data_IF_685946427519
#
_entry.id   IF_685946427519
#
_cell.length_a   1.000
_cell.length_b   1.000
_cell.length_c   1.000
_cell.angle_alpha   90.00
_cell.angle_beta   90.00
_cell.angle_gamma   90.00
#
_symmetry.space_group_name_H-M   'P 1'
#
loop_
_entity.id
_entity.type
_entity.pdbx_description
1 polymer ?
#
# COMPACT_ATOMS: atom_id res chain seq x y z
N UNK A 1 -6.41 14.28 18.05
CA UNK A 1 -5.39 13.12 17.01
C UNK A 1 -5.65 11.68 17.99
N UNK A 2 -6.57 11.18 17.41
CA UNK A 2 -6.45 9.74 17.97
C UNK A 2 -4.70 9.10 17.77
N UNK A 3 -4.34 8.52 18.88
CA UNK A 3 -3.51 7.89 18.47
C UNK A 3 -3.39 7.08 17.70
N UNK A 4 -2.54 6.64 16.86
CA UNK A 4 -2.61 5.91 15.72
C UNK A 4 -0.75 5.22 15.47
N UNK A 5 -0.83 4.49 14.63
CA UNK A 5 0.67 3.51 14.03
C UNK A 5 0.17 2.67 12.90
N UNK A 6 1.28 2.03 12.65
CA UNK A 6 0.78 0.64 11.56
C UNK A 6 1.98 -0.53 12.24
N UNK A 7 1.95 -2.02 11.63
CA UNK A 7 2.65 -2.67 12.08
C UNK A 7 2.69 -3.87 10.31
N UNK A 8 4.13 -4.28 10.69
CA UNK A 8 4.65 -4.99 9.55
C UNK A 8 4.20 -6.50 9.96
N UNK A 9 3.55 -7.00 8.72
CA UNK A 9 3.32 -8.50 9.17
C UNK A 9 4.19 -9.54 7.89
N UNK A 10 4.89 -10.64 9.03
CA UNK A 10 5.46 -11.21 7.03
C UNK A 10 4.84 -12.83 8.16
N UNK A 11 4.64 -13.53 6.81
CA UNK A 11 4.72 -14.92 6.84
C UNK A 11 3.18 -15.82 6.91
N UNK A 12 2.30 -14.15 6.26
CA UNK A 12 1.21 -15.01 6.06
C UNK A 12 0.06 -14.86 5.24
N UNK A 13 -0.44 -15.66 4.93
CA UNK A 13 -1.34 -15.15 3.31
C UNK A 13 -2.68 -13.83 3.98
N UNK A 14 -2.71 -12.85 2.25
CA UNK A 14 -3.38 -11.89 3.24
C UNK A 14 -4.80 -12.19 3.59
N UNK A 15 -5.28 -13.29 2.95
CA UNK A 15 -7.06 -13.30 3.50
C UNK A 15 -6.72 -13.59 4.93
N UNK A 16 -5.84 -14.43 5.75
CA UNK A 16 -5.78 -14.51 7.25
C UNK A 16 -5.33 -12.89 7.53
N UNK A 17 -5.11 -12.05 7.29
CA UNK A 17 -4.60 -10.44 7.99
C UNK A 17 -5.84 -10.06 7.90
N UNK A 18 -6.63 -9.99 6.81
CA UNK A 18 -7.17 -9.17 6.39
C UNK A 18 -9.07 -9.44 7.74
N UNK A 19 -9.06 -11.24 7.93
CA UNK A 19 -10.01 -11.64 8.24
C UNK A 19 -9.91 -11.46 9.88
N UNK A 20 -8.44 -11.40 10.64
CA UNK A 20 -7.88 -11.45 11.36
C UNK A 20 -8.28 -9.63 12.19
N UNK A 21 -7.98 -8.39 11.00
CA UNK A 21 -8.61 -7.44 11.12
C UNK A 21 -9.46 -6.93 11.43
N UNK A 22 -10.75 -7.49 10.50
CA UNK A 22 -12.51 -7.27 10.62
C UNK A 22 -12.43 -7.85 11.95
N UNK A 23 -12.24 -8.76 12.40
CA UNK A 23 -12.60 -9.49 13.83
C UNK A 23 -12.38 -8.60 14.88
N UNK A 24 -11.71 -7.50 14.67
CA UNK A 24 -11.22 -6.35 15.70
C UNK A 24 -12.45 -5.58 15.81
N UNK A 25 -12.61 -5.13 17.48
CA UNK A 25 -13.53 -3.71 17.01
C UNK A 25 -12.78 -2.59 16.77
N UNK A 26 -11.65 -2.30 17.01
CA UNK A 26 -10.92 -1.23 17.18
C UNK A 26 -10.72 -1.00 15.68
N UNK A 27 -10.57 0.48 15.36
CA UNK A 27 -10.00 0.44 14.14
C UNK A 27 -8.68 0.15 13.36
N UNK A 28 -8.73 -1.06 12.44
CA UNK A 28 -7.45 -1.52 11.93
C UNK A 28 -7.71 -1.84 10.58
N UNK A 29 -6.81 -1.88 9.67
CA UNK A 29 -6.95 -2.27 8.67
C UNK A 29 -5.65 -2.65 7.73
N UNK A 30 -5.68 -3.53 6.96
CA UNK A 30 -5.02 -3.92 5.75
C UNK A 30 -4.56 -2.43 5.12
N UNK A 31 -3.01 -2.03 5.36
CA UNK A 31 -2.71 -0.99 4.83
C UNK A 31 -1.60 -1.14 3.61
N UNK A 32 -0.85 -1.80 3.49
CA UNK A 32 -0.21 -2.13 2.17
C UNK A 32 0.67 -3.37 1.94
N UNK A 33 -0.12 -4.04 1.05
CA UNK A 33 -0.31 -5.16 0.18
C UNK A 33 1.34 -4.97 -0.41
N UNK A 34 2.41 -5.25 0.00
CA UNK A 34 3.73 -5.09 -0.32
C UNK A 34 4.49 -6.00 -1.17
N UNK A 35 3.92 -7.40 -1.08
CA UNK A 35 4.68 -8.39 -1.64
C UNK A 35 3.83 -9.50 -1.29
N UNK A 36 3.80 -11.12 -1.93
CA UNK A 36 3.21 -12.17 -1.15
C UNK A 36 3.71 -12.96 0.14
N UNK A 37 3.05 -12.50 1.08
CA UNK A 37 3.65 -12.63 2.32
C UNK A 37 4.41 -11.45 3.35
N UNK A 38 3.87 -10.81 2.68
CA UNK A 38 4.02 -9.18 3.30
C UNK A 38 3.17 -8.11 3.65
N UNK A 39 2.73 -7.94 4.13
CA UNK A 39 1.67 -6.71 4.63
C UNK A 39 1.83 -5.74 5.47
N UNK A 40 1.46 -4.57 5.60
CA UNK A 40 1.28 -3.80 6.44
C UNK A 40 -0.20 -3.50 6.99
N UNK A 41 -0.20 -2.92 8.53
CA UNK A 41 -1.87 -3.11 8.55
C UNK A 41 -1.24 -1.62 9.71
N UNK A 42 -2.41 -0.87 9.63
CA UNK A 42 -2.62 0.17 9.85
C UNK A 42 -4.05 0.64 10.67
N UNK A 43 -3.74 1.06 12.18
CA UNK A 43 -4.66 1.70 13.12
C UNK A 43 -4.83 2.21 14.19
N UNK A 44 -5.38 2.43 15.09
CA UNK A 44 -5.59 2.88 16.81
C UNK A 44 -4.24 1.81 17.43
N UNK A 45 -3.40 2.69 18.20
CA UNK A 45 -2.26 1.68 19.03
C UNK A 45 -3.12 1.04 19.37
N UNK A 46 -4.47 0.33 20.14
CA UNK A 46 -4.70 -0.15 20.55
C UNK A 46 -5.15 -1.50 19.35
N UNK A 47 -5.56 -0.66 18.70
CA UNK A 47 -6.31 -1.98 17.52
C UNK A 47 -4.66 -2.60 16.84
N UNK A 48 -3.60 -2.10 17.00
CA UNK A 48 -2.36 -2.97 15.94
C UNK A 48 -1.87 -3.76 17.38
N UNK A 49 -1.74 -3.33 18.60
CA UNK A 49 -1.67 -4.33 19.54
C UNK A 49 -1.91 -5.49 19.78
N UNK A 50 -3.43 -5.76 19.84
CA UNK A 50 -4.93 -6.21 19.50
C UNK A 50 -4.28 -7.68 18.33
N UNK A 51 -4.14 -6.66 17.13
CA UNK A 51 -3.84 -7.52 15.92
C UNK A 51 -2.78 -8.19 16.00
N UNK A 52 -1.64 -7.76 16.66
CA UNK A 52 -0.29 -8.37 16.51
C UNK A 52 -0.06 -9.23 17.06
N UNK A 53 -1.04 -9.42 18.52
CA UNK A 53 -0.87 -10.50 19.17
C UNK A 53 -1.82 -12.01 18.49
N UNK A 54 -2.65 -11.51 18.13
CA UNK A 54 -3.59 -12.31 17.03
C UNK A 54 -2.99 -12.77 15.66
N UNK A 55 -2.22 -11.86 15.37
CA UNK A 55 -1.50 -12.39 13.98
C UNK A 55 -0.33 -13.40 14.39
N UNK A 56 0.49 -12.85 15.46
CA UNK A 56 1.37 -13.84 16.10
C UNK A 56 0.91 -15.07 16.27
N UNK A 57 -0.43 -15.62 16.61
CA UNK A 57 -1.09 -16.47 17.49
C UNK A 57 -1.45 -17.32 16.31
N UNK A 58 -1.62 -16.57 15.26
CA UNK A 58 -2.09 -17.33 14.00
C UNK A 58 -0.74 -17.87 12.98
N UNK A 59 0.54 -17.78 13.90
CA UNK A 59 1.63 -18.15 13.07
C UNK A 59 2.06 -17.35 11.79
N UNK A 60 2.21 -15.74 12.05
CA UNK A 60 3.29 -14.62 11.56
C UNK A 60 4.42 -14.93 11.95
N UNK A 61 5.00 -14.92 10.79
CA UNK A 61 7.06 -15.16 11.24
C UNK A 61 7.59 -13.46 11.92
N UNK A 62 6.39 -12.42 11.87
CA UNK A 62 6.47 -11.52 12.25
C UNK A 62 5.57 -10.33 12.25
N UNK A 63 5.32 -9.74 13.32
CA UNK A 63 3.98 -8.79 13.32
C UNK A 63 4.29 -7.84 14.57
N UNK A 64 5.20 -6.65 13.86
CA UNK A 64 5.80 -5.48 14.39
C UNK A 64 5.59 -4.14 14.15
N UNK A 65 5.55 -3.25 15.35
CA UNK A 65 5.20 -1.52 15.02
C UNK A 65 6.51 -1.15 14.21
N UNK A 66 5.63 -0.49 13.29
CA UNK A 66 6.93 0.45 12.69
C UNK A 66 6.98 1.53 13.20
N UNK A 67 8.20 2.44 13.12
CA UNK A 67 8.13 3.96 13.92
C UNK A 67 7.88 4.56 13.74
N UNK A 68 6.24 4.90 13.28
CA UNK A 68 5.78 5.70 12.40
C UNK A 68 4.40 6.35 13.26
N UNK A 69 4.41 8.05 13.67
CA UNK A 69 3.41 8.58 14.32
C UNK A 69 1.83 8.58 13.47
N UNK A 70 1.49 7.79 12.80
CA UNK A 70 0.33 7.90 12.24
C UNK A 70 -0.53 6.55 11.65
N UNK A 71 -1.19 6.36 11.64
CA UNK A 71 -1.58 5.12 10.48
C UNK A 71 -2.57 5.63 9.10
N UNK A 72 -1.17 5.67 8.39
CA UNK A 72 -1.16 5.61 6.56
C UNK A 72 -2.10 4.75 6.15
N UNK A 73 -3.20 4.92 5.20
CA UNK A 73 -3.83 4.32 4.12
C UNK A 73 -5.12 3.55 4.80
N UNK A 74 -5.38 4.20 5.80
CA UNK A 74 -6.56 4.14 6.89
C UNK A 74 -7.47 5.57 7.29
N UNK A 75 -8.89 4.92 7.31
CA UNK A 75 -9.55 6.15 7.59
C UNK A 75 -9.11 6.79 9.06
N UNK A 76 -8.89 6.72 9.47
CA UNK A 76 -8.07 7.85 10.37
C UNK A 76 -7.20 8.39 9.88
N UNK A 77 -6.67 8.86 8.64
CA UNK A 77 -6.31 9.82 8.07
C UNK A 77 -7.69 10.94 6.82
N UNK A 78 -8.57 10.53 7.45
CA UNK A 78 -9.67 11.37 6.91
C UNK A 78 -9.44 12.94 6.82
N UNK A 79 -9.25 13.57 8.04
CA UNK A 79 -8.79 15.15 7.91
C UNK A 79 -7.71 15.33 7.08
N UNK A 80 -6.41 14.99 7.08
CA UNK A 80 -5.34 14.84 6.03
C UNK A 80 -5.83 14.92 4.71
N UNK A 81 -6.75 13.88 4.17
CA UNK A 81 -7.24 13.99 3.05
C UNK A 81 -8.42 14.61 2.68
N UNK A 82 -8.70 15.36 3.65
CA UNK A 82 -9.66 16.69 3.31
C UNK A 82 -9.05 17.99 2.88
N UNK A 83 -7.75 18.07 3.05
CA UNK A 83 -6.93 19.35 2.83
C UNK A 83 -6.00 18.75 1.99
N UNK A 84 -5.70 17.68 1.68
CA UNK A 84 -4.96 17.43 0.15
C UNK A 84 -6.38 17.56 -1.14
N UNK A 85 -7.17 17.05 -0.48
CA UNK A 85 -8.12 16.83 -1.11
C UNK A 85 -8.53 18.11 -2.27
N UNK A 86 -8.27 19.38 -1.65
CA UNK A 86 -8.55 20.76 -2.25
C UNK A 86 -7.41 20.88 -3.17
N UNK A 87 -5.92 20.67 -2.47
CA UNK A 87 -4.74 20.72 -3.62
C UNK A 87 -4.74 20.08 -4.34
N UNK A 88 -5.64 18.78 -4.71
CA UNK A 88 -5.77 18.27 -6.19
C UNK A 88 -6.98 18.44 -6.85
N UNK A 89 -7.44 19.27 -5.93
CA UNK A 89 -8.67 20.21 -6.97
C UNK A 89 -8.18 21.34 -7.65
N UNK A 90 -7.47 21.87 -7.06
CA UNK A 90 -6.74 23.35 -7.50
C UNK A 90 -5.82 22.89 -8.54
N UNK A 91 -5.27 21.43 -8.68
CA UNK A 91 -4.26 21.19 -9.77
C UNK A 91 -4.70 20.74 -10.84
N UNK A 92 -4.18 21.20 -11.89
CA UNK A 92 -4.61 20.78 -13.18
C UNK A 92 -4.22 19.41 -13.71
N UNK A 93 -5.15 18.61 -14.04
CA UNK A 93 -4.43 17.47 -15.03
C UNK A 93 -4.35 17.02 -15.99
N UNK A 94 -3.63 16.33 -17.02
CA UNK A 94 -3.58 16.61 -18.91
C UNK A 94 -3.04 15.18 -18.39
N UNK A 95 -3.60 14.57 -20.20
CA UNK A 95 -3.26 13.27 -20.49
C UNK A 95 -1.66 13.12 -20.41
N UNK A 96 -1.62 11.94 -19.62
CA UNK A 96 -0.01 11.66 -19.81
C UNK A 96 0.38 10.89 -20.86
N UNK A 97 1.64 10.80 -21.36
CA UNK A 97 2.00 9.98 -22.71
C UNK A 97 1.83 8.62 -22.84
N UNK A 98 2.01 8.11 -21.24
CA UNK A 98 1.34 6.72 -21.57
C UNK A 98 0.75 6.27 -19.58
N UNK A 99 0.14 5.00 -19.90
CA UNK A 99 -0.55 5.15 -18.28
C UNK A 99 -0.07 4.63 -17.21
N UNK A 100 -1.08 5.22 -16.03
CA UNK A 100 -0.45 5.21 -14.81
C UNK A 100 -0.93 4.36 -14.05
N UNK A 101 -0.37 3.02 -13.43
CA UNK A 101 -0.65 2.20 -12.46
C UNK A 101 -0.71 2.98 -11.21
N UNK A 102 -1.95 3.37 -10.85
CA UNK A 102 -2.33 3.84 -9.09
C UNK A 102 -2.50 2.63 -8.22
N UNK A 103 -1.45 3.30 -7.13
CA UNK A 103 -1.81 1.67 -6.12
C UNK A 103 -2.99 1.58 -4.96
N UNK A 104 -4.14 2.65 -5.61
CA UNK A 104 -5.96 2.67 -5.14
C UNK A 104 -6.43 1.31 -5.98
N UNK A 105 -6.06 1.54 -7.12
CA UNK A 105 -6.84 0.89 -8.33
C UNK A 105 -6.22 -0.66 -8.97
N UNK A 106 -5.00 -0.72 -8.44
CA UNK A 106 -3.84 -1.56 -9.53
C UNK A 106 -3.96 -1.94 -10.69
N UNK A 107 -4.71 -0.56 -11.57
CA UNK A 107 -4.66 -0.79 -13.02
C UNK A 107 -4.17 0.21 -13.14
N UNK A 108 -4.56 -0.21 -14.77
CA UNK A 108 -2.80 1.50 -15.75
C UNK A 108 -4.50 2.02 -16.08
N UNK A 109 -4.58 3.32 -15.85
CA UNK A 109 -5.38 4.51 -16.43
C UNK A 109 -4.70 5.37 -17.17
N UNK A 110 -5.64 5.65 -17.90
CA UNK A 110 -5.07 7.12 -18.66
C UNK A 110 -5.92 8.55 -18.86
N UNK A 111 -7.32 8.34 -17.99
CA UNK A 111 -7.81 9.48 -17.66
C UNK A 111 -7.43 10.09 -16.69
N UNK A 112 -7.36 11.52 -16.78
CA UNK A 112 -6.80 12.57 -15.98
C UNK A 112 -7.93 12.87 -14.40
N UNK A 113 -9.13 12.20 -14.81
CA UNK A 113 -9.76 13.23 -13.91
C UNK A 113 -9.99 11.43 -13.08
N UNK A 114 -10.07 10.37 -13.66
CA UNK A 114 -9.99 9.34 -12.99
C UNK A 114 -8.89 9.13 -11.64
N UNK A 115 -7.26 9.79 -12.58
CA UNK A 115 -6.22 9.88 -11.81
C UNK A 115 -6.53 10.72 -10.86
N UNK A 116 -7.12 11.85 -10.60
CA UNK A 116 -7.13 12.96 -10.02
C UNK A 116 -8.01 12.54 -8.84
N UNK A 117 -9.14 11.29 -8.71
CA UNK A 117 -10.26 11.03 -8.09
C UNK A 117 -9.04 9.73 -7.02
N UNK A 118 -8.75 9.05 -7.87
CA UNK A 118 -7.74 8.29 -7.39
C UNK A 118 -6.71 8.60 -6.05
N UNK A 119 -6.29 10.02 -6.82
CA UNK A 119 -5.20 10.22 -5.60
C UNK A 119 -6.11 10.69 -4.54
N UNK A 120 -7.18 11.67 -3.97
CA UNK A 120 -7.97 11.40 -3.27
C UNK A 120 -8.24 10.74 -2.70
N UNK A 121 -8.24 9.01 -2.80
CA UNK A 121 -9.17 8.16 -2.36
C UNK A 121 -7.45 7.57 -1.66
N UNK A 122 -6.34 7.43 -2.22
CA UNK A 122 -4.90 6.86 -1.72
C UNK A 122 -5.00 7.28 -0.41
N UNK A 123 -5.04 8.41 0.00
CA UNK A 123 -4.57 8.58 1.23
C UNK A 123 -5.13 7.56 2.58
N UNK A 124 -6.34 7.54 2.16
CA UNK A 124 -7.58 6.52 3.57
C UNK A 124 -7.63 5.25 2.78
N UNK A 125 -6.97 4.91 1.85
CA UNK A 125 -7.37 3.10 1.26
C UNK A 125 -6.06 2.63 0.85
N UNK A 126 -6.06 1.58 0.86
CA UNK A 126 -4.82 0.39 0.54
C UNK A 126 -3.93 0.67 -0.53
N UNK A 127 -2.37 0.28 -0.29
CA UNK A 127 -1.40 0.52 -1.33
C UNK A 127 -1.51 -0.90 -1.50
N UNK A 128 -2.07 -1.02 -3.25
CA UNK A 128 -2.16 -2.33 -3.78
C UNK A 128 -0.71 -2.95 -4.69
N UNK A 129 0.11 -2.76 -4.14
CA UNK A 129 1.73 -3.28 -4.73
C UNK A 129 1.65 -4.22 -5.22
N UNK A 130 1.41 -4.95 -4.43
CA UNK A 130 1.11 -6.70 -5.27
C UNK A 130 0.27 -6.75 -6.47
N UNK A 131 -0.80 -6.34 -6.10
CA UNK A 131 -1.98 -6.37 -7.41
C UNK A 131 -1.53 -6.12 -8.34
N UNK A 132 -0.91 -4.46 -7.99
CA UNK A 132 -0.09 -3.47 -8.94
C UNK A 132 1.18 -4.17 -10.07
N UNK A 133 1.97 -4.60 -9.19
CA UNK A 133 2.92 -5.71 -10.18
C UNK A 133 2.29 -6.79 -10.71
N UNK A 134 1.41 -7.80 -10.56
CA UNK A 134 0.79 -8.98 -10.86
C UNK A 134 0.07 -8.52 -12.18
N UNK A 135 -0.70 -7.52 -12.12
CA UNK A 135 -1.45 -6.68 -13.07
C UNK A 135 -0.37 -6.53 -14.20
N UNK A 136 0.40 -5.28 -13.77
CA UNK A 136 2.06 -5.45 -15.00
C UNK A 136 2.53 -6.05 -15.81
N UNK A 137 2.63 -6.81 -15.00
CA UNK A 137 3.49 -8.27 -15.12
C UNK A 137 2.14 -9.54 -16.73
N UNK A 138 1.04 -9.19 -16.32
CA UNK A 138 -0.07 -9.53 -17.00
C UNK A 138 -0.40 -8.59 -18.21
N UNK A 139 -0.31 -7.17 -17.89
CA UNK A 139 -0.44 -6.61 -19.15
C UNK A 139 0.93 -6.24 -19.83
N UNK A 140 1.90 -7.17 -19.88
CA UNK A 140 3.21 -7.42 -20.67
C UNK A 140 4.44 -6.64 -20.08
N UNK A 141 4.20 -6.72 -19.15
CA UNK A 141 5.52 -6.02 -18.72
C UNK A 141 6.84 -6.54 -18.75
N UNK A 142 8.14 -6.20 -19.17
CA UNK A 142 9.00 -7.15 -19.84
C UNK A 142 10.83 -6.47 -18.36
N UNK A 143 10.50 -5.56 -17.80
CA UNK A 143 11.09 -4.63 -17.31
C UNK A 143 11.24 -3.27 -16.33
N UNK A 144 11.61 -3.07 -15.11
CA UNK A 144 11.56 -2.38 -14.20
C UNK A 144 12.99 -1.44 -13.91
N UNK A 145 12.08 -0.42 -13.94
CA UNK A 145 13.49 1.31 -13.35
C UNK A 145 12.91 1.87 -12.18
N UNK A 146 13.68 1.50 -11.17
CA UNK A 146 13.49 2.22 -9.78
C UNK A 146 13.91 3.43 -9.91
N UNK A 147 13.28 4.64 -10.06
CA UNK A 147 13.75 6.01 -9.97
C UNK A 147 13.65 6.71 -8.60
N UNK A 148 14.93 6.78 -8.03
CA UNK A 148 14.58 7.31 -6.55
C UNK A 148 15.61 6.75 -5.30
N UNK A 149 15.63 7.16 -4.44
CA UNK A 149 16.68 6.54 -3.54
C UNK A 149 16.41 4.78 -3.17
N UNK A 150 17.99 4.04 -3.27
CA UNK A 150 17.50 2.76 -2.61
C UNK A 150 17.36 1.73 -3.97
N UNK A 151 16.55 0.30 -3.30
CA UNK A 151 16.25 -0.44 -4.26
C UNK A 151 15.11 -1.38 -3.68
N UNK A 152 14.01 -0.93 -3.02
CA UNK A 152 13.24 -1.26 -1.87
C UNK A 152 12.03 -2.01 -2.82
N UNK A 153 12.10 -1.32 -4.34
CA UNK A 153 10.74 -1.95 -4.75
C UNK A 153 11.01 -2.68 -5.55
N UNK A 154 12.20 -2.81 -6.35
CA UNK A 154 13.28 -4.28 -7.28
C UNK A 154 13.39 -5.28 -6.30
N UNK A 155 13.48 -5.21 -5.03
CA UNK A 155 13.40 -5.96 -3.62
C UNK A 155 11.90 -7.21 -3.52
N UNK A 156 10.96 -6.08 -4.15
CA UNK A 156 9.55 -6.09 -4.23
C UNK A 156 8.94 -7.43 -4.85
N UNK A 157 9.34 -6.77 -6.51
CA UNK A 157 9.20 -6.97 -7.77
C UNK A 157 10.08 -8.58 -7.75
N UNK A 158 10.96 -8.73 -7.35
CA UNK A 158 11.64 -9.88 -7.18
C UNK A 158 11.05 -11.00 -6.64
N UNK A 159 10.00 -10.63 -5.34
CA UNK A 159 9.40 -11.78 -4.76
C UNK A 159 8.33 -12.23 -5.53
N UNK A 160 7.70 -11.17 -6.80
CA UNK A 160 6.30 -11.75 -7.41
C UNK A 160 6.70 -12.07 -8.46
N UNK A 161 8.04 -11.47 -9.56
CA UNK A 161 8.71 -12.83 -10.11
C UNK A 161 10.17 -12.33 -10.38
N UNK A 162 10.58 -13.23 -9.86
CA UNK A 162 12.50 -12.99 -10.04
C UNK A 162 12.96 -13.21 -11.16
N UNK A 163 12.02 -13.52 -12.19
CA UNK A 163 13.18 -13.69 -13.59
C UNK A 163 12.82 -12.41 -14.33
N UNK A 164 12.10 -11.52 -13.59
CA UNK A 164 11.92 -9.74 -14.22
C UNK A 164 12.98 -8.48 -14.11
N UNK A 165 13.51 -8.48 -14.83
CA UNK A 165 14.67 -7.31 -15.34
C UNK A 165 14.57 -6.47 -14.29
N UNK A 166 14.92 -6.09 -13.47
CA UNK A 166 14.60 -4.97 -12.39
C UNK A 166 16.28 -3.98 -12.33
N UNK A 167 16.19 -2.52 -12.39
CA UNK A 167 17.16 -2.03 -12.11
C UNK A 167 17.21 -0.69 -11.70
N UNK A 168 17.83 0.09 -11.36
CA UNK A 168 17.46 1.34 -10.66
C UNK A 168 18.04 2.66 -11.60
N UNK A 169 17.56 3.53 -11.80
CA UNK A 169 18.08 4.61 -12.90
C UNK A 169 19.04 5.46 -12.27
N UNK A 170 20.23 5.20 -12.99
CA UNK A 170 21.30 6.06 -13.06
C UNK A 170 20.83 8.07 -13.00
N UNK A 171 21.11 8.55 -12.02
CA UNK A 171 21.09 10.16 -11.83
C UNK A 171 22.64 10.56 -11.63
#
# INVERSE_FOLDING_TARGET
KNPSTMAAVLGLEDEVVEKICADIKEIVVPANYNCPGQLVISGSNKGIDIACEKLTEAGARRALRLPVGGAFHSPLMESAREELEQAIDETNFSFGICPIYQNVTATSITNPQEIKENLKKQLTSSVMWTQTMQQMIKDGLSSVTEVGPGKVLQGLFKKVNSELAAESASL
#
